data_IF_008346040632
#
_entry.id   IF_008346040632
#
_cell.length_a   1.000
_cell.length_b   1.000
_cell.length_c   1.000
_cell.angle_alpha   90.00
_cell.angle_beta   90.00
_cell.angle_gamma   90.00
#
_symmetry.space_group_name_H-M   'P 1'
#
loop_
_entity.id
_entity.type
_entity.pdbx_description
1 polymer ?
#
# COMPACT_ATOMS: atom_id res chain seq x y z
N UNK A 1 33.33 -38.68 14.34
CA UNK A 1 33.18 -36.88 13.64
C UNK A 1 33.55 -35.83 15.01
N UNK A 2 34.39 -35.36 14.85
CA UNK A 2 34.24 -34.15 15.44
C UNK A 2 33.40 -32.53 16.13
N UNK A 3 32.43 -32.93 16.38
CA UNK A 3 31.52 -31.07 16.64
C UNK A 3 32.95 -30.43 16.48
N UNK A 4 33.14 -29.54 15.48
CA UNK A 4 34.09 -28.14 15.89
C UNK A 4 32.42 -27.22 16.44
N UNK A 5 32.98 -27.31 17.86
CA UNK A 5 32.36 -26.16 18.47
C UNK A 5 32.39 -24.75 18.11
N UNK A 6 31.60 -24.19 17.63
CA UNK A 6 31.95 -22.59 17.24
C UNK A 6 33.61 -21.80 17.85
N UNK A 7 34.14 -21.19 17.68
CA UNK A 7 35.08 -20.28 18.21
C UNK A 7 34.56 -19.25 19.23
N UNK A 8 34.35 -18.23 19.96
CA UNK A 8 33.71 -17.22 20.83
C UNK A 8 34.40 -16.17 19.77
N UNK A 9 34.76 -15.77 18.73
CA UNK A 9 35.47 -15.35 17.88
C UNK A 9 34.49 -15.40 16.26
N UNK A 10 33.89 -16.86 16.19
CA UNK A 10 33.44 -17.12 15.21
C UNK A 10 32.04 -16.85 15.42
N UNK A 11 31.24 -16.77 16.44
CA UNK A 11 30.10 -16.63 17.02
C UNK A 11 29.89 -15.20 16.76
N UNK A 12 31.01 -14.17 17.51
CA UNK A 12 30.69 -12.67 17.16
C UNK A 12 30.69 -12.46 15.71
N UNK A 13 31.48 -12.88 14.64
CA UNK A 13 31.52 -12.67 13.51
C UNK A 13 30.40 -13.18 12.95
N UNK A 14 29.47 -14.36 13.14
CA UNK A 14 27.78 -14.94 12.78
C UNK A 14 27.08 -13.45 13.09
N UNK A 15 27.05 -12.94 14.58
CA UNK A 15 26.17 -12.42 15.02
C UNK A 15 26.38 -10.71 13.87
N UNK A 16 27.44 -10.57 13.78
CA UNK A 16 27.99 -9.10 13.36
C UNK A 16 27.56 -9.18 11.63
N UNK A 17 27.59 -10.24 11.03
CA UNK A 17 27.35 -10.19 9.71
C UNK A 17 25.71 -10.34 10.03
N UNK A 18 24.42 -11.06 11.06
CA UNK A 18 23.32 -10.94 11.27
C UNK A 18 22.89 -10.07 11.38
N UNK A 19 23.52 -9.12 11.96
CA UNK A 19 23.15 -7.70 12.39
C UNK A 19 23.14 -6.49 11.02
N UNK A 20 24.32 -6.86 10.07
CA UNK A 20 24.59 -6.05 9.36
C UNK A 20 23.42 -7.05 8.06
N UNK A 21 22.92 -7.84 7.96
CA UNK A 21 21.95 -8.43 7.28
C UNK A 21 20.77 -7.71 7.78
N UNK A 22 20.39 -7.66 8.81
CA UNK A 22 19.20 -7.40 9.66
C UNK A 22 18.98 -5.81 9.34
N UNK A 23 20.07 -5.18 9.31
CA UNK A 23 19.77 -3.27 9.38
C UNK A 23 19.56 -3.28 7.83
N UNK A 24 20.29 -3.96 6.88
CA UNK A 24 20.22 -4.37 5.39
C UNK A 24 18.31 -4.15 5.27
N UNK A 25 17.95 -5.46 5.65
CA UNK A 25 16.39 -5.42 5.20
C UNK A 25 15.74 -4.07 6.51
N UNK A 26 16.06 -3.70 7.43
CA UNK A 26 15.18 -2.65 7.97
C UNK A 26 14.56 -1.15 6.88
N UNK A 27 16.51 -1.26 6.39
CA UNK A 27 16.72 -0.15 5.34
C UNK A 27 15.67 -0.68 3.95
N UNK A 28 15.64 -1.66 3.22
CA UNK A 28 14.66 -1.53 2.40
C UNK A 28 13.02 -2.19 2.95
N UNK A 29 12.93 -2.21 3.72
CA UNK A 29 11.73 -2.30 4.78
C UNK A 29 11.20 -0.11 4.71
N UNK A 30 12.03 0.47 5.40
CA UNK A 30 11.50 2.03 5.51
C UNK A 30 11.68 2.41 4.21
N UNK A 31 12.19 1.83 2.96
CA UNK A 31 11.98 2.40 1.89
C UNK A 31 10.63 2.54 1.36
N UNK A 32 9.37 1.45 1.60
CA UNK A 32 8.45 1.48 1.28
C UNK A 32 7.44 1.97 2.21
N UNK A 33 7.93 2.72 3.32
CA UNK A 33 6.64 3.98 3.51
C UNK A 33 6.74 5.24 3.19
N UNK A 34 7.69 5.83 2.28
CA UNK A 34 7.35 7.14 1.38
C UNK A 34 6.18 6.64 0.07
N UNK A 35 5.95 5.27 -0.38
CA UNK A 35 5.44 4.88 -1.57
C UNK A 35 3.95 4.73 -0.93
N UNK A 36 3.86 3.98 0.11
CA UNK A 36 2.62 3.69 0.41
C UNK A 36 1.80 5.14 0.84
N UNK A 37 2.57 5.97 1.54
CA UNK A 37 2.08 7.30 1.59
C UNK A 37 1.87 8.28 0.45
N UNK A 38 2.89 7.63 0.10
CA UNK A 38 2.45 8.70 -1.58
C UNK A 38 1.18 8.20 -2.81
N UNK A 39 0.77 7.01 -2.45
CA UNK A 39 -0.15 6.23 -2.84
C UNK A 39 -1.55 6.56 -2.32
N UNK A 40 -1.42 7.01 -0.76
CA UNK A 40 -2.55 6.82 -0.33
C UNK A 40 -2.90 8.51 -0.04
N UNK A 41 -2.10 9.18 -0.33
CA UNK A 41 -2.10 10.71 -0.49
C UNK A 41 -2.49 11.30 -2.27
N UNK A 42 -1.95 10.53 -3.16
CA UNK A 42 -2.53 10.42 -4.85
C UNK A 42 -4.06 9.92 -4.59
N UNK A 43 -4.44 8.94 -3.89
CA UNK A 43 -5.90 8.15 -3.97
C UNK A 43 -6.69 9.50 -3.35
N UNK A 44 -6.47 9.92 -2.04
CA UNK A 44 -7.16 11.21 -1.41
C UNK A 44 -6.95 12.34 -2.33
N UNK A 45 -6.25 12.68 -3.04
CA UNK A 45 -6.27 14.19 -3.74
C UNK A 45 -7.35 13.81 -4.69
N UNK A 46 -7.67 12.44 -5.63
CA UNK A 46 -8.33 12.10 -6.71
C UNK A 46 -9.77 12.16 -6.05
N UNK A 47 -9.92 11.92 -4.93
CA UNK A 47 -11.18 11.51 -4.59
C UNK A 47 -11.78 12.81 -3.85
N UNK A 48 -11.12 14.38 -2.90
CA UNK A 48 -10.98 15.65 -2.90
C UNK A 48 -11.54 16.24 -4.00
N UNK A 49 -11.16 15.84 -5.63
CA UNK A 49 -11.33 16.81 -6.48
C UNK A 49 -12.48 16.11 -7.00
N UNK A 50 -13.06 14.69 -6.73
CA UNK A 50 -14.05 14.47 -7.13
C UNK A 50 -15.67 14.89 -6.60
N UNK A 51 -15.15 14.83 -5.08
CA UNK A 51 -15.83 14.97 -3.92
C UNK A 51 -16.65 16.66 -3.76
N UNK A 52 -15.84 17.64 -4.54
CA UNK A 52 -16.00 18.90 -4.84
C UNK A 52 -16.52 18.87 -6.17
N UNK A 53 -16.33 18.57 -7.34
CA UNK A 53 -17.10 18.65 -8.57
C UNK A 53 -17.86 17.29 -8.93
N UNK A 54 -19.17 16.59 -8.72
CA UNK A 54 -19.98 15.48 -8.53
C UNK A 54 -20.36 15.45 -10.15
N UNK A 55 -20.92 16.88 -10.83
CA UNK A 55 -21.58 17.10 -11.72
C UNK A 55 -20.80 16.90 -13.15
N UNK A 56 -19.84 16.47 -13.39
CA UNK A 56 -19.53 15.84 -14.26
C UNK A 56 -19.80 14.06 -14.62
N UNK A 57 -20.91 13.69 -14.44
CA UNK A 57 -21.33 12.11 -14.85
C UNK A 57 -20.55 12.01 -16.67
N UNK A 58 -19.43 12.08 -16.61
CA UNK A 58 -18.39 12.49 -17.73
C UNK A 58 -17.94 10.70 -17.83
N UNK A 59 -18.10 10.53 -18.24
CA UNK A 59 -17.61 8.64 -17.91
C UNK A 59 -16.01 8.41 -18.53
N UNK A 60 -15.15 9.91 -18.60
CA UNK A 60 -13.87 9.97 -18.64
C UNK A 60 -13.50 10.09 -17.42
N UNK A 61 -14.10 10.44 -16.26
CA UNK A 61 -14.02 11.16 -14.72
C UNK A 61 -13.58 9.93 -14.54
N UNK A 62 -14.56 8.81 -14.67
CA UNK A 62 -14.76 7.34 -13.46
C UNK A 62 -13.73 6.91 -14.16
N UNK A 63 -13.42 6.72 -15.38
CA UNK A 63 -12.05 6.08 -16.06
C UNK A 63 -10.53 6.70 -15.82
N UNK A 64 -10.73 7.60 -15.86
CA UNK A 64 -9.16 8.65 -14.84
C UNK A 64 -9.59 7.79 -13.55
N UNK A 65 -10.08 8.19 -12.93
CA UNK A 65 -10.27 6.69 -11.24
C UNK A 65 -9.94 5.61 -11.44
N UNK A 66 -10.65 4.68 -12.21
CA UNK A 66 -9.96 3.21 -12.47
C UNK A 66 -8.39 3.47 -12.97
N UNK A 67 -8.29 4.04 -13.64
CA UNK A 67 -7.05 4.34 -14.17
C UNK A 67 -5.75 4.33 -13.16
N UNK A 68 -6.19 5.51 -12.55
CA UNK A 68 -5.26 6.35 -11.40
C UNK A 68 -5.44 4.98 -10.35
N UNK A 69 -6.16 4.38 -10.18
CA UNK A 69 -6.11 3.03 -9.16
C UNK A 69 -5.35 1.96 -9.64
N UNK A 70 -5.41 1.40 -10.91
CA UNK A 70 -5.11 0.50 -11.66
C UNK A 70 -3.58 0.93 -11.43
N UNK A 71 -3.17 2.09 -12.30
CA UNK A 71 -1.71 2.51 -12.30
C UNK A 71 -1.12 2.28 -10.83
N UNK A 72 -1.62 2.82 -9.70
CA UNK A 72 -0.89 2.83 -8.29
C UNK A 72 -0.82 1.60 -7.55
N UNK A 73 -1.78 0.64 -8.04
CA UNK A 73 -1.49 -1.31 -7.68
C UNK A 73 -0.52 -1.16 -8.22
N UNK A 74 0.01 -1.14 -9.91
CA UNK A 74 0.97 -1.71 -10.71
C UNK A 74 2.32 -1.30 -10.19
N UNK A 75 2.14 0.01 -9.59
CA UNK A 75 3.63 0.76 -9.39
C UNK A 75 4.02 0.30 -7.65
N UNK A 76 3.02 -0.20 -7.27
CA UNK A 76 2.97 -0.82 -5.94
C UNK A 76 4.08 -2.20 -6.17
N UNK A 77 2.97 -3.18 -7.04
CA UNK A 77 3.65 -4.36 -7.24
C UNK A 77 5.31 -4.49 -7.87
N UNK A 78 5.44 -3.15 -9.05
CA UNK A 78 6.46 -2.77 -9.54
C UNK A 78 8.10 -2.71 -8.76
N UNK A 79 7.63 -2.04 -8.02
CA UNK A 79 8.48 -1.54 -6.74
C UNK A 79 8.54 -2.94 -5.59
N UNK A 80 7.59 -3.67 -5.48
CA UNK A 80 7.83 -4.55 -4.83
C UNK A 80 8.68 -6.03 -5.37
N UNK A 81 8.64 -6.02 -6.88
CA UNK A 81 9.09 -7.01 -7.54
C UNK A 81 10.52 -6.16 -7.48
N UNK A 82 11.09 -5.54 -7.54
CA UNK A 82 12.00 -4.33 -8.07
C UNK A 82 13.43 -4.82 -6.67
N UNK A 83 12.91 -4.48 -5.34
CA UNK A 83 13.42 -4.39 -4.03
C UNK A 83 13.71 -6.08 -3.68
N UNK A 84 14.67 -6.73 -3.61
CA UNK A 84 14.84 -7.94 -3.80
C UNK A 84 15.16 -8.93 -2.74
N UNK A 85 15.44 -7.80 -1.41
CA UNK A 85 15.92 -8.09 0.18
C UNK A 85 14.38 -7.66 0.75
N UNK A 86 13.35 -8.26 0.83
CA UNK A 86 12.26 -8.63 1.66
C UNK A 86 12.09 -9.15 3.60
N UNK A 87 11.73 -8.38 4.20
CA UNK A 87 11.24 -9.68 5.47
C UNK A 87 9.95 -9.99 5.12
N UNK A 88 10.12 -10.88 5.82
CA UNK A 88 8.52 -11.87 5.78
C UNK A 88 7.75 -10.52 6.26
N UNK A 89 7.30 -10.42 7.38
CA UNK A 89 6.72 -9.37 7.69
C UNK A 89 6.65 -7.67 7.06
N UNK A 90 7.45 -7.48 6.27
CA UNK A 90 7.40 -6.08 5.76
C UNK A 90 6.39 -7.13 4.20
N UNK A 91 6.89 -8.12 3.36
CA UNK A 91 6.05 -8.63 2.55
C UNK A 91 4.43 -9.03 3.66
N UNK A 92 4.22 -9.15 4.47
CA UNK A 92 3.05 -10.05 4.96
C UNK A 92 2.15 -8.27 4.84
N UNK A 93 2.85 -7.58 5.76
CA UNK A 93 2.22 -6.09 5.61
C UNK A 93 1.90 -5.44 4.52
N UNK A 94 2.98 -5.12 2.96
CA UNK A 94 2.37 -5.12 1.90
C UNK A 94 1.41 -5.80 1.13
N UNK A 95 1.11 -7.00 1.54
CA UNK A 95 -0.03 -8.06 0.64
C UNK A 95 -1.32 -7.85 1.53
N UNK A 96 -1.16 -7.64 3.26
CA UNK A 96 -2.63 -7.16 3.39
C UNK A 96 -2.90 -5.90 3.27
N UNK A 97 -2.28 -4.80 2.84
CA UNK A 97 -2.77 -3.52 2.87
C UNK A 97 -2.84 -3.61 1.91
N UNK A 98 -2.46 -3.60 0.64
CA UNK A 98 -2.63 -3.86 -0.96
C UNK A 98 -3.67 -4.47 -1.22
N UNK A 99 -3.87 -5.67 -0.64
CA UNK A 99 -5.05 -6.09 -0.63
C UNK A 99 -6.92 -6.32 -0.07
N UNK A 100 -6.33 -5.18 1.24
CA UNK A 100 -7.17 -4.21 1.58
C UNK A 100 -7.99 -3.48 1.22
N UNK A 101 -7.12 -2.86 0.70
CA UNK A 101 -7.18 -1.25 0.16
C UNK A 101 -7.87 -1.77 -1.09
N UNK A 102 -7.58 -3.01 -2.15
CA UNK A 102 -7.74 -3.60 -2.84
C UNK A 102 -9.26 -4.02 -3.07
N UNK A 103 -9.71 -4.72 -2.07
CA UNK A 103 -10.81 -5.26 -2.31
C UNK A 103 -12.40 -4.38 -1.77
N UNK A 104 -11.63 -3.44 -0.92
CA UNK A 104 -12.25 -2.67 -0.07
C UNK A 104 -12.84 -1.87 -2.00
N UNK A 105 -11.65 -1.44 -2.44
CA UNK A 105 -12.14 0.34 -3.60
C UNK A 105 -13.40 -1.20 -4.76
N UNK A 106 -12.61 -2.26 -5.00
CA UNK A 106 -13.54 -2.83 -5.60
C UNK A 106 -15.02 -3.58 -4.90
N UNK A 107 -15.35 -3.56 -4.03
CA UNK A 107 -16.73 -3.33 -2.99
C UNK A 107 -17.42 -2.31 -3.43
N UNK A 108 -16.83 -0.90 -3.14
CA UNK A 108 -17.27 0.01 -3.12
C UNK A 108 -17.76 0.47 -4.72
N UNK A 109 -16.80 0.43 -5.68
CA UNK A 109 -17.13 0.55 -7.26
C UNK A 109 -18.45 -0.42 -7.35
N UNK A 110 -18.65 -2.08 -7.10
CA UNK A 110 -19.63 -2.87 -7.37
C UNK A 110 -20.79 -2.28 -6.41
N UNK A 111 -21.06 -2.05 -5.39
CA UNK A 111 -22.04 -1.42 -4.65
C UNK A 111 -22.50 0.28 -5.40
N UNK A 112 -21.73 0.61 -5.76
CA UNK A 112 -22.01 1.96 -5.90
C UNK A 112 -22.18 1.66 -8.03
N UNK A 113 -22.46 1.11 -8.44
CA UNK A 113 -22.87 0.20 -9.80
C UNK A 113 -23.82 0.14 -9.55
N UNK A 114 -23.88 -1.25 -8.72
CA UNK A 114 -25.34 -1.99 -8.22
C UNK A 114 -26.98 -0.85 -8.06
N UNK A 115 -26.15 0.07 -7.01
CA UNK A 115 -27.26 1.14 -6.67
C UNK A 115 -27.60 2.40 -7.09
N UNK A 116 -26.21 2.64 -8.33
CA UNK A 116 -26.69 3.60 -9.04
C UNK A 116 -25.86 5.01 -8.17
N UNK A 117 -24.65 4.79 -6.90
CA UNK A 117 -24.67 5.82 -6.31
C UNK A 117 -23.99 6.78 -6.82
N UNK A 118 -23.20 6.45 -7.95
CA UNK A 118 -22.53 6.91 -9.00
C UNK A 118 -23.56 7.89 -9.79
N UNK A 119 -24.60 8.21 -9.69
CA UNK A 119 -25.70 8.98 -10.66
C UNK A 119 -25.67 9.94 -10.14
N UNK A 120 -25.77 10.98 -11.35
CA UNK A 120 -25.74 12.51 -11.63
C UNK A 120 -26.61 12.98 -10.80
N UNK A 121 -27.42 12.17 -9.56
CA UNK A 121 -28.51 12.81 -8.53
C UNK A 121 -27.78 12.73 -6.96
N UNK A 122 -27.04 11.93 -7.23
CA UNK A 122 -26.02 11.55 -5.69
C UNK A 122 -25.22 12.81 -5.57
N UNK A 123 -24.94 13.22 -3.72
CA UNK A 123 -24.12 14.38 -3.26
C UNK A 123 -22.42 13.13 -3.11
N UNK A 124 -21.84 13.92 -3.85
CA UNK A 124 -20.40 13.26 -4.05
C UNK A 124 -19.51 13.61 -2.53
N UNK A 125 -19.87 13.57 -1.38
CA UNK A 125 -19.60 13.73 0.02
C UNK A 125 -19.43 11.76 -0.02
N UNK A 126 -19.86 11.02 -0.29
CA UNK A 126 -19.86 10.00 -0.12
C UNK A 126 -18.73 9.15 -0.64
N UNK A 127 -18.06 9.85 -2.07
CA UNK A 127 -16.49 9.26 -2.44
C UNK A 127 -15.73 9.48 -1.39
N UNK A 128 -15.32 10.60 -0.70
CA UNK A 128 -14.76 11.20 -0.26
C UNK A 128 -14.53 10.14 1.56
N UNK A 129 -15.84 10.25 2.27
CA UNK A 129 -15.68 8.93 3.03
C UNK A 129 -15.45 7.82 2.71
N UNK A 130 -15.69 7.35 1.55
CA UNK A 130 -15.23 5.67 0.83
C UNK A 130 -13.53 5.91 0.70
N UNK A 131 -13.28 7.11 0.31
CA UNK A 131 -11.48 7.17 -0.13
C UNK A 131 -10.78 7.30 1.02
N UNK A 132 -11.22 7.87 1.94
CA UNK A 132 -10.56 7.85 3.57
C UNK A 132 -10.71 6.39 4.24
N UNK A 133 -11.76 5.48 4.31
CA UNK A 133 -11.52 4.38 4.47
C UNK A 133 -10.93 3.27 3.82
N UNK A 134 -10.83 3.85 2.69
CA UNK A 134 -9.65 3.08 1.49
C UNK A 134 -8.88 3.06 1.98
N UNK A 135 -7.67 4.11 2.54
CA UNK A 135 -6.18 4.55 2.61
C UNK A 135 -6.20 3.92 3.82
N UNK A 136 -6.97 3.42 5.11
CA UNK A 136 -6.48 3.13 6.32
C UNK A 136 -5.72 1.76 6.32
N UNK A 137 -6.09 0.70 5.33
CA UNK A 137 -5.14 -0.21 5.88
C UNK A 137 -3.57 0.20 4.90
N UNK A 138 -3.25 1.16 4.31
CA UNK A 138 -2.10 1.78 3.66
C UNK A 138 -0.95 2.30 4.60
N UNK A 139 -1.90 2.91 5.59
CA UNK A 139 -1.39 4.01 6.58
C UNK A 139 -0.91 2.96 7.35
N UNK A 140 -2.09 2.61 8.16
CA UNK A 140 -1.21 1.65 9.06
C UNK A 140 -0.13 0.44 8.41
N UNK A 141 -0.11 -0.27 7.26
CA UNK A 141 1.25 -0.44 7.05
C UNK A 141 2.29 0.45 6.80
N UNK A 142 2.50 1.43 6.46
CA UNK A 142 3.15 2.63 5.96
C UNK A 142 4.19 3.00 7.46
N UNK A 143 2.76 2.85 8.86
CA UNK A 143 3.45 2.96 9.94
C UNK A 143 3.93 1.80 10.63
N UNK A 144 3.67 0.90 10.39
CA UNK A 144 4.50 -0.20 11.39
C UNK A 144 5.24 -0.59 10.29
N UNK A 145 5.72 -0.52 9.31
CA UNK A 145 6.95 -0.32 8.42
C UNK A 145 8.01 0.04 8.48
N UNK A 146 6.97 1.78 9.27
CA UNK A 146 8.21 3.08 9.56
C UNK A 146 8.93 2.78 11.01
N UNK A 147 8.42 2.00 11.85
CA UNK A 147 8.73 1.46 13.37
C UNK A 147 9.46 0.32 13.84
N UNK A 148 9.89 -0.82 12.46
CA UNK A 148 10.91 -1.67 11.92
C UNK A 148 12.28 -1.66 11.95
#
# INVERSE_FOLDING_TARGET
MAEISPTPQDARASLDEAAKQAAGLRRADSAFRPILVALAATYLAVAVLLSINPRGGNVLISDGVLITYVAGVAITFYFAWRIRAWSRVGTAWLVVSTLGFTLWNVAVIWASIATGWWGPHQPGLHFGVSAVVAVIPLLVAAWRTGRS
#
